data_IF_069551291743
#
_entry.id   IF_069551291743
#
_cell.length_a   1.000
_cell.length_b   1.000
_cell.length_c   1.000
_cell.angle_alpha   90.00
_cell.angle_beta   90.00
_cell.angle_gamma   90.00
#
_symmetry.space_group_name_H-M   'P 1'
#
loop_
_entity.id
_entity.type
_entity.pdbx_description
1 polymer ?
#
# COMPACT_ATOMS: atom_id res chain seq x y z
N UNK A 1 -3.08 -6.67 2.58
CA UNK A 1 -2.30 -7.78 3.43
C UNK A 1 -2.67 -9.25 3.22
N UNK A 2 -1.74 -10.07 3.00
CA UNK A 2 -1.30 -11.50 2.91
C UNK A 2 -0.02 -12.23 4.14
N UNK A 3 -0.37 -13.24 4.71
CA UNK A 3 0.96 -13.77 5.44
C UNK A 3 1.97 -13.72 4.69
N UNK A 4 3.46 -13.07 5.82
CA UNK A 4 3.97 -13.13 5.30
C UNK A 4 5.09 -14.85 4.52
N UNK A 5 5.72 -14.67 3.63
CA UNK A 5 6.14 -15.93 2.78
C UNK A 5 7.94 -15.47 2.18
N UNK A 6 8.07 -14.38 3.01
CA UNK A 6 9.83 -13.99 2.60
C UNK A 6 9.66 -14.20 0.88
N UNK A 7 9.08 -13.66 0.04
CA UNK A 7 8.64 -13.17 -0.90
C UNK A 7 9.33 -11.93 -1.54
N UNK A 8 9.86 -10.85 -2.61
CA UNK A 8 10.47 -9.95 -2.56
C UNK A 8 9.06 -9.01 -2.46
N UNK A 9 7.64 -9.50 -3.11
CA UNK A 9 7.13 -8.61 -3.47
C UNK A 9 6.16 -8.69 -2.18
N UNK A 10 6.22 -8.94 -1.27
CA UNK A 10 6.23 -8.77 0.34
C UNK A 10 6.69 -7.79 1.14
N UNK A 11 7.99 -7.48 0.49
CA UNK A 11 9.27 -6.59 0.88
C UNK A 11 9.59 -5.33 0.76
N UNK A 12 9.48 -4.23 0.97
CA UNK A 12 9.28 -2.97 1.11
C UNK A 12 10.34 -2.30 1.36
N UNK A 13 11.22 -1.41 0.56
CA UNK A 13 12.35 -0.29 1.05
C UNK A 13 11.67 1.25 1.21
N UNK A 14 11.81 1.19 2.60
CA UNK A 14 12.21 2.88 2.89
C UNK A 14 13.43 3.77 2.35
N UNK A 15 12.86 4.56 1.59
CA UNK A 15 13.60 5.48 0.40
C UNK A 15 13.62 6.94 1.47
N UNK A 16 14.68 7.41 1.90
CA UNK A 16 14.32 9.08 2.35
C UNK A 16 13.73 9.74 1.57
N UNK A 17 12.73 10.83 1.71
CA UNK A 17 12.39 11.52 0.50
C UNK A 17 12.59 13.62 1.17
N UNK A 18 13.63 12.99 2.20
CA UNK A 18 13.56 14.31 2.86
C UNK A 18 12.75 15.21 3.78
N UNK A 19 13.07 15.60 5.03
CA UNK A 19 12.00 16.74 5.67
C UNK A 19 11.47 15.75 6.16
N UNK A 20 12.23 14.15 7.01
CA UNK A 20 11.56 13.27 8.13
C UNK A 20 10.18 12.30 7.14
N UNK A 21 10.01 12.72 5.54
CA UNK A 21 8.97 11.72 4.66
C UNK A 21 9.91 10.66 4.01
N UNK A 22 9.20 10.06 3.76
CA UNK A 22 9.77 8.34 3.05
C UNK A 22 8.56 8.03 2.12
N UNK A 23 9.47 7.49 1.30
CA UNK A 23 9.03 6.97 -0.36
C UNK A 23 9.21 5.22 0.27
N UNK A 24 7.88 4.44 0.34
CA UNK A 24 7.87 3.17 0.23
C UNK A 24 7.61 2.68 -0.82
N UNK A 25 8.85 1.68 -1.79
CA UNK A 25 9.31 1.24 -2.56
C UNK A 25 9.13 -0.63 -2.76
N UNK A 26 8.18 -0.98 -3.24
CA UNK A 26 8.24 -2.38 -3.49
C UNK A 26 9.40 -2.97 -3.96
N UNK A 27 9.92 -4.15 -2.79
CA UNK A 27 11.22 -4.66 -3.33
C UNK A 27 11.18 -5.23 -5.02
N UNK A 28 10.19 -5.93 -5.62
CA UNK A 28 9.96 -6.85 -6.74
C UNK A 28 9.35 -5.97 -8.29
N UNK A 29 8.47 -4.83 -7.63
CA UNK A 29 8.23 -4.07 -8.78
C UNK A 29 8.81 -2.87 -9.02
N UNK A 30 9.69 -2.49 -7.89
CA UNK A 30 10.46 -0.86 -8.01
C UNK A 30 9.42 -0.05 -7.92
N UNK A 31 7.92 -0.55 -7.83
CA UNK A 31 7.31 0.54 -7.77
C UNK A 31 6.85 1.28 -6.18
N UNK A 32 6.72 2.63 -5.98
CA UNK A 32 6.20 3.54 -5.49
C UNK A 32 4.57 2.92 -4.25
N UNK A 33 4.47 3.02 -3.19
CA UNK A 33 2.89 2.60 -2.45
C UNK A 33 2.89 4.13 -2.57
N UNK A 34 1.47 4.13 -3.23
CA UNK A 34 0.75 5.65 -3.63
C UNK A 34 -0.78 4.99 -3.44
N UNK A 35 -1.26 6.64 -3.15
CA UNK A 35 -3.06 6.87 -3.04
C UNK A 35 -3.24 6.47 -4.81
N UNK A 36 -4.60 5.83 -4.83
CA UNK A 36 -5.51 5.49 -5.91
C UNK A 36 -5.47 6.69 -6.63
N UNK A 37 -5.16 6.85 -7.83
CA UNK A 37 -6.00 9.01 -8.25
C UNK A 37 -5.65 9.69 -7.92
N UNK A 38 -4.78 10.02 -6.91
CA UNK A 38 -3.99 11.10 -5.94
C UNK A 38 -5.51 11.49 -4.98
N UNK A 39 -6.41 10.57 -4.81
CA UNK A 39 -7.63 10.70 -3.61
C UNK A 39 -6.74 10.52 -2.17
N UNK A 40 -7.77 11.71 -1.65
CA UNK A 40 -7.17 12.47 0.07
C UNK A 40 -8.53 12.22 0.87
N UNK A 41 -9.21 11.15 0.14
CA UNK A 41 -10.69 10.91 1.17
C UNK A 41 -10.69 10.14 1.52
N UNK A 42 -11.43 9.59 3.07
CA UNK A 42 -11.67 8.07 3.50
C UNK A 42 -11.58 7.10 2.72
N UNK A 43 -11.10 5.88 2.78
CA UNK A 43 -11.60 4.94 2.21
C UNK A 43 -11.19 5.07 0.62
N UNK A 44 -9.87 5.80 0.32
CA UNK A 44 -9.07 5.61 -0.67
C UNK A 44 -8.06 4.65 -0.69
N UNK A 45 -7.60 3.91 -1.68
CA UNK A 45 -7.09 2.88 -1.56
C UNK A 45 -5.50 3.26 -1.62
N UNK A 46 -4.25 1.97 -1.26
CA UNK A 46 -3.49 2.03 -2.13
C UNK A 46 -3.01 0.97 -2.86
N UNK A 47 -2.17 1.57 -3.99
CA UNK A 47 -1.62 0.96 -4.62
C UNK A 47 -0.28 1.38 -5.06
N UNK A 48 0.23 0.19 -6.47
CA UNK A 48 2.03 0.63 -6.48
C UNK A 48 1.76 1.22 -7.88
N UNK A 49 2.52 2.05 -8.06
CA UNK A 49 2.60 3.29 -9.45
C UNK A 49 4.41 3.42 -9.67
N UNK A 50 4.40 3.90 -10.36
CA UNK A 50 5.79 4.62 -11.18
C UNK A 50 5.82 5.69 -10.18
N UNK A 51 7.38 5.85 -9.83
CA UNK A 51 7.65 6.91 -9.12
C UNK A 51 7.20 8.05 -9.62
N UNK A 52 6.35 9.57 -8.61
CA UNK A 52 6.65 10.50 -9.04
C UNK A 52 7.53 11.76 -7.82
N UNK A 53 6.85 12.72 -8.55
CA UNK A 53 7.36 13.74 -7.56
C UNK A 53 6.56 14.02 -6.62
N UNK A 54 5.22 13.12 -6.63
CA UNK A 54 3.61 13.59 -6.36
C UNK A 54 3.81 13.43 -4.41
N UNK A 55 3.46 14.01 -3.38
CA UNK A 55 3.48 13.86 -2.35
C UNK A 55 2.43 12.71 -2.00
N UNK A 56 1.35 12.06 -2.99
CA UNK A 56 0.42 11.10 -2.52
C UNK A 56 1.13 9.75 -2.47
N UNK A 57 2.62 9.93 -2.78
CA UNK A 57 3.49 8.60 -2.42
C UNK A 57 4.59 9.38 -1.43
N UNK A 58 4.16 10.06 -0.55
CA UNK A 58 5.22 10.40 0.52
C UNK A 58 4.42 10.08 1.91
N UNK A 59 5.36 9.96 2.92
CA UNK A 59 4.55 9.20 3.99
C UNK A 59 5.61 9.22 5.05
N UNK A 60 4.88 9.95 6.38
CA UNK A 60 6.04 10.13 8.19
C UNK A 60 5.30 8.79 8.31
N UNK A 61 6.39 8.41 9.29
CA UNK A 61 6.46 7.28 10.58
C UNK A 61 6.66 7.95 11.76
N UNK A 62 5.27 7.42 11.93
CA UNK A 62 5.17 8.41 13.71
C UNK A 62 4.96 6.59 14.57
N UNK A 63 5.99 6.59 15.29
CA UNK A 63 5.97 5.88 16.55
C UNK A 63 5.62 5.95 17.63
N UNK A 64 4.69 4.74 18.03
CA UNK A 64 3.59 4.46 19.04
C UNK A 64 4.44 3.71 20.03
N UNK A 65 3.54 4.52 21.46
CA UNK A 65 3.93 3.91 22.38
C UNK A 65 3.85 2.19 22.76
N UNK A 66 3.33 1.67 21.95
CA UNK A 66 3.22 0.37 22.31
C UNK A 66 4.21 -0.11 21.40
N UNK A 67 5.38 0.47 20.94
CA UNK A 67 6.83 -0.13 19.85
C UNK A 67 5.84 -0.69 18.60
N UNK A 68 5.39 -0.18 18.18
CA UNK A 68 5.24 0.01 16.29
C UNK A 68 4.88 1.46 15.99
N UNK A 69 4.43 1.56 14.56
CA UNK A 69 4.90 2.87 13.90
C UNK A 69 3.03 2.63 13.05
N UNK A 70 2.91 4.22 12.79
CA UNK A 70 1.52 4.65 12.40
C UNK A 70 2.40 4.94 10.94
N UNK A 71 1.58 4.75 9.56
CA UNK A 71 2.49 5.36 8.66
C UNK A 71 1.14 6.53 8.04
N UNK A 72 1.89 7.44 7.87
CA UNK A 72 1.01 8.82 7.50
C UNK A 72 0.81 8.86 5.90
N UNK A 73 0.05 9.25 5.30
CA UNK A 73 0.08 9.72 3.68
C UNK A 73 0.57 11.63 4.01
N UNK A 74 1.59 11.89 3.44
CA UNK A 74 2.06 13.39 3.77
C UNK A 74 0.43 14.29 3.02
N UNK A 75 0.43 14.06 1.82
CA UNK A 75 -0.66 14.74 0.99
C UNK A 75 -2.37 14.13 1.47
N UNK A 76 -2.58 13.28 2.14
CA UNK A 76 -3.95 13.33 2.63
C UNK A 76 -4.18 13.24 3.93
N UNK A 77 -2.74 13.20 4.87
CA UNK A 77 -2.71 13.44 6.46
C UNK A 77 -3.92 12.27 6.85
N UNK A 78 -3.42 11.56 6.72
CA UNK A 78 -4.48 10.31 6.57
C UNK A 78 -3.60 8.86 7.33
N UNK A 79 -4.02 7.87 7.55
CA UNK A 79 -3.02 6.68 8.27
C UNK A 79 -3.70 5.30 7.46
N UNK A 80 -2.14 4.97 7.05
CA UNK A 80 -2.85 3.13 6.56
C UNK A 80 -3.55 2.53 7.27
N UNK A 81 -4.48 2.13 6.74
CA UNK A 81 -5.62 1.21 7.89
C UNK A 81 -6.57 0.06 6.88
N UNK A 82 -6.55 -0.73 8.09
CA UNK A 82 -6.98 -1.87 6.89
C UNK A 82 -8.36 -2.11 7.27
N UNK A 83 -9.29 -2.31 5.79
CA UNK A 83 -10.50 -1.83 5.51
C UNK A 83 -11.15 -3.15 6.11
N UNK A 84 -12.25 -2.51 7.68
CA UNK A 84 -13.31 -2.92 8.13
C UNK A 84 -12.09 -4.15 9.63
N UNK A 85 -11.07 -3.66 9.55
CA UNK A 85 -10.13 -4.64 10.94
C UNK A 85 -9.86 -5.73 10.05
N UNK A 86 -9.86 -5.96 9.04
CA UNK A 86 -9.88 -7.39 8.52
C UNK A 86 -8.34 -7.80 7.79
N UNK A 87 -8.37 -8.97 8.92
CA UNK A 87 -6.41 -9.64 9.25
C UNK A 87 -6.84 -10.73 7.70
N UNK A 88 -7.43 -10.81 7.16
CA UNK A 88 -7.21 -12.21 6.49
C UNK A 88 -6.35 -11.81 5.53
N UNK A 89 -5.77 -13.23 4.66
CA UNK A 89 -5.10 -12.74 3.19
C UNK A 89 -6.39 -12.48 2.05
N UNK A 90 -5.92 -11.49 1.65
CA UNK A 90 -6.50 -10.56 0.88
C UNK A 90 -7.25 -8.98 1.03
N UNK A 91 -7.27 -9.17 2.45
CA UNK A 91 -7.74 -7.53 3.18
C UNK A 91 -7.51 -6.36 2.24
N UNK A 92 -7.88 -5.69 2.33
CA UNK A 92 -7.05 -4.54 1.77
C UNK A 92 -6.62 -3.80 2.22
N UNK A 93 -5.35 -2.79 2.23
CA UNK A 93 -5.19 -1.07 2.65
C UNK A 93 -5.73 -0.25 1.92
N UNK A 94 -6.49 0.85 2.75
CA UNK A 94 -6.73 2.05 2.55
C UNK A 94 -5.96 3.51 3.49
N UNK A 95 -6.65 4.55 3.00
CA UNK A 95 -6.11 5.29 4.47
C UNK A 95 -7.24 5.81 4.59
N UNK A 96 -7.36 6.05 6.01
CA UNK A 96 -8.57 6.72 7.04
C UNK A 96 -8.03 7.84 7.55
N UNK A 97 -8.53 8.48 8.71
CA UNK A 97 -8.28 9.32 9.45
C UNK A 97 -8.44 8.91 10.91
N UNK A 98 -7.50 9.06 11.74
CA UNK A 98 -6.72 8.81 12.64
C UNK A 98 -7.72 8.10 14.13
N UNK A 99 -7.98 6.93 14.05
CA UNK A 99 -8.91 5.93 15.17
C UNK A 99 -7.95 5.32 16.21
N UNK A 100 -7.91 5.27 17.48
CA UNK A 100 -7.24 4.46 18.35
C UNK A 100 -7.02 3.08 17.84
N UNK A 101 -7.37 2.54 16.81
CA UNK A 101 -7.40 1.16 16.66
C UNK A 101 -6.09 0.25 16.63
N UNK A 102 -5.69 -0.79 16.56
CA UNK A 102 -4.32 -1.43 15.95
C UNK A 102 -4.58 -1.76 14.58
N UNK A 103 -5.62 -1.57 13.69
CA UNK A 103 -5.53 -1.85 12.28
C UNK A 103 -4.80 -0.80 11.83
N UNK A 104 -4.23 0.37 12.03
CA UNK A 104 -3.53 1.68 11.80
C UNK A 104 -1.93 1.62 12.45
N UNK A 105 -1.57 0.29 13.43
CA UNK A 105 -0.39 0.55 13.64
C UNK A 105 0.35 -0.77 13.45
N UNK A 106 1.63 -0.89 12.83
CA UNK A 106 2.34 -1.66 11.55
C UNK A 106 3.51 -1.84 12.85
N UNK A 107 4.14 -3.43 12.62
CA UNK A 107 5.03 -3.66 12.70
C UNK A 107 6.21 -3.98 12.02
N UNK A 108 7.23 -3.06 11.91
CA UNK A 108 8.32 -2.74 10.75
C UNK A 108 9.31 -3.46 11.33
N UNK A 109 9.86 -4.94 10.43
CA UNK A 109 10.75 -5.50 10.60
C UNK A 109 12.00 -5.87 9.72
N UNK A 110 13.06 -5.58 10.44
CA UNK A 110 14.38 -5.44 9.61
C UNK A 110 14.19 -6.43 8.79
N UNK A 111 14.39 -6.61 7.39
CA UNK A 111 15.11 -7.76 6.93
C UNK A 111 16.33 -7.69 6.12
N UNK A 112 17.40 -8.85 6.62
CA UNK A 112 18.90 -8.54 6.08
C UNK A 112 18.67 -9.10 4.52
N UNK A 113 19.58 -8.44 3.88
CA UNK A 113 19.09 -8.52 1.85
C UNK A 113 19.98 -10.42 1.91
N UNK A 114 20.44 -10.83 2.87
CA UNK A 114 20.94 -12.40 2.81
C UNK A 114 20.26 -13.04 3.15
N UNK A 115 19.46 -12.82 3.75
CA UNK A 115 18.30 -13.90 4.40
C UNK A 115 17.11 -13.74 3.46
N UNK A 116 17.10 -12.54 2.41
CA UNK A 116 16.41 -12.51 1.32
C UNK A 116 16.50 -13.44 -0.09
N UNK A 117 17.79 -13.32 0.20
CA UNK A 117 18.92 -14.52 -0.97
C UNK A 117 18.90 -16.02 -0.98
N UNK A 118 18.39 -16.61 0.26
CA UNK A 118 17.89 -17.57 0.41
C UNK A 118 16.45 -18.23 -0.01
N UNK A 119 15.70 -17.52 -0.21
CA UNK A 119 14.17 -17.75 -0.54
C UNK A 119 13.84 -17.61 -1.85
N UNK A 120 14.89 -17.20 -2.66
CA UNK A 120 15.00 -17.22 -4.16
C UNK A 120 15.68 -18.20 -5.17
N UNK A 121 16.14 -19.45 -4.00
CA UNK A 121 16.79 -20.47 -4.63
C UNK A 121 15.46 -22.02 -4.47
N UNK A 122 14.43 -21.38 -3.96
CA UNK A 122 13.55 -22.51 -3.20
C UNK A 122 12.47 -22.13 -4.43
N UNK A 123 11.77 -21.59 -4.97
CA UNK A 123 10.32 -20.92 -5.34
C UNK A 123 10.10 -20.22 -6.89
N UNK A 124 11.18 -20.62 -7.56
CA UNK A 124 11.24 -20.37 -9.46
C UNK A 124 10.09 -21.13 -9.36
N UNK A 125 9.27 -21.90 -9.07
CA UNK A 125 8.53 -23.26 -9.31
C UNK A 125 6.75 -22.51 -9.17
N UNK A 126 6.90 -22.03 -8.35
CA UNK A 126 4.95 -21.61 -8.15
C UNK A 126 4.46 -20.11 -7.49
N UNK A 127 4.37 -19.16 -8.77
CA UNK A 127 4.03 -18.28 -8.79
C UNK A 127 2.03 -18.82 -8.26
N UNK A 128 1.84 -18.20 -7.60
CA UNK A 128 0.30 -18.36 -7.36
C UNK A 128 -0.62 -17.24 -7.90
N UNK A 129 -0.47 -17.66 -9.21
CA UNK A 129 -1.73 -16.92 -9.96
C UNK A 129 -2.96 -16.05 -9.53
N UNK A 130 -3.42 -14.88 -9.29
CA UNK A 130 -4.30 -14.19 -8.60
C UNK A 130 -5.79 -15.18 -9.51
N UNK A 131 -6.37 -15.88 -9.10
CA UNK A 131 -7.53 -16.88 -9.07
C UNK A 131 -8.55 -15.73 -9.73
N UNK A 132 -9.45 -16.25 -11.06
CA UNK A 132 -10.40 -15.88 -11.48
C UNK A 132 -11.28 -14.55 -10.83
N UNK A 133 -12.19 -15.08 -9.83
CA UNK A 133 -12.41 -14.13 -8.79
C UNK A 133 -11.89 -12.84 -8.09
N UNK A 134 -10.54 -13.09 -7.65
CA UNK A 134 -9.48 -11.96 -7.70
C UNK A 134 -9.15 -11.09 -8.88
N UNK A 135 -8.99 -11.44 -10.77
CA UNK A 135 -8.75 -10.68 -11.19
C UNK A 135 -9.87 -10.14 -11.76
N UNK A 136 -11.26 -10.92 -11.35
CA UNK A 136 -12.64 -10.21 -11.22
C UNK A 136 -12.83 -8.90 -10.95
N UNK A 137 -12.64 -9.46 -9.63
CA UNK A 137 -12.66 -7.73 -8.59
C UNK A 137 -11.72 -6.85 -8.91
N UNK A 138 -10.55 -7.24 -9.14
CA UNK A 138 -9.58 -6.06 -9.73
C UNK A 138 -10.13 -4.99 -10.89
N UNK A 139 -10.69 -5.77 -11.49
CA UNK A 139 -11.60 -5.21 -13.53
C UNK A 139 -12.61 -4.79 -12.71
N UNK A 140 -13.13 -5.37 -12.26
CA UNK A 140 -14.55 -4.34 -11.38
C UNK A 140 -14.22 -3.22 -11.00
N UNK A 141 -12.90 -3.15 -10.33
CA UNK A 141 -12.45 -1.65 -9.69
C UNK A 141 -11.99 -1.24 -10.43
N UNK A 142 -11.21 -1.03 -11.27
CA UNK A 142 -10.73 -0.50 -12.44
C UNK A 142 -11.72 0.04 -13.51
N UNK A 143 -12.79 -0.78 -13.25
CA UNK A 143 -13.96 -0.16 -13.89
C UNK A 143 -14.93 0.74 -13.48
N UNK A 144 -15.00 0.48 -12.44
CA UNK A 144 -15.78 1.74 -11.16
C UNK A 144 -14.87 3.19 -11.31
N UNK A 145 -13.39 3.13 -10.92
CA UNK A 145 -12.98 4.00 -11.02
C UNK A 145 -12.60 4.83 -12.41
N UNK A 146 -12.77 3.76 -13.76
CA UNK A 146 -12.83 4.69 -15.06
C UNK A 146 -14.31 4.98 -14.88
N UNK A 147 -15.24 5.15 -14.78
CA UNK A 147 -17.06 5.35 -15.01
C UNK A 147 -16.66 6.61 -14.13
N UNK A 148 -16.41 6.77 -12.70
CA UNK A 148 -16.28 8.08 -11.89
C UNK A 148 -15.28 9.27 -12.11
N UNK A 149 -14.52 8.93 -12.97
CA UNK A 149 -13.80 9.72 -13.57
C UNK A 149 -14.27 10.35 -14.81
N UNK A 150 -15.00 9.67 -15.58
CA UNK A 150 -16.19 10.35 -16.61
C UNK A 150 -17.15 11.17 -16.00
N UNK A 151 -17.73 10.72 -15.29
CA UNK A 151 -18.87 11.92 -14.76
C UNK A 151 -18.12 13.22 -14.23
N UNK A 152 -16.94 13.81 -14.18
CA UNK A 152 -16.77 15.19 -13.60
C UNK A 152 -16.75 15.64 -14.72
N UNK A 153 -16.69 15.80 -16.20
CA UNK A 153 -16.25 16.62 -17.06
C UNK A 153 -17.57 16.70 -17.92
N UNK A 154 -18.88 16.85 -17.24
CA UNK A 154 -20.31 17.24 -18.03
C UNK A 154 -20.93 18.09 -17.53
N UNK A 155 -21.03 19.33 -16.69
CA UNK A 155 -21.31 20.56 -16.27
C UNK A 155 -20.43 21.57 -16.27
N UNK A 156 -20.04 22.06 -17.53
CA UNK A 156 -20.26 23.57 -17.82
C UNK A 156 -20.81 24.39 -18.41
N UNK A 157 -21.69 24.56 -18.45
CA UNK A 157 -22.75 25.57 -19.21
C UNK A 157 -23.02 26.57 -18.28
#
# INVERSE_FOLDING_TARGET
LWSYAGHPWQQWQFVDAGEGRWRICNRFTGKMMDLALGGVVEGTWLHQWDRTSGLSQCWALEPTRSGRTRIRNVLADKYIDLVGMNTSNGAQAQIWNFVAGGNQEWTLERIDPDTAQSGRRAEEAKDPQPTPSQRKHQNDLVRKLNNAGKGRAGRKA
#
